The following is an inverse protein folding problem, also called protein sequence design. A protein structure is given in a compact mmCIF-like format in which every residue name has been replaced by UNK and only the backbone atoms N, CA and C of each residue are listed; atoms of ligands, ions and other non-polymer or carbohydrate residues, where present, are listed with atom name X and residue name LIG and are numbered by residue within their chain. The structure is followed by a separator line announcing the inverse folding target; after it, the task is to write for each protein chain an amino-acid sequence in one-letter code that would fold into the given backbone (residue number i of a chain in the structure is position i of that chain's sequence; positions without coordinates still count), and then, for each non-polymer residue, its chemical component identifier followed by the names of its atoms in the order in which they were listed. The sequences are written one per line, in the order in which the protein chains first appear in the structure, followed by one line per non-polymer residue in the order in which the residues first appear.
data_IF_875095721786
#
_entry.id   IF_875095721786
#
_cell.length_a   1.000
_cell.length_b   1.000
_cell.length_c   1.000
_cell.angle_alpha   90.00
_cell.angle_beta   90.00
_cell.angle_gamma   90.00
#
_symmetry.space_group_name_H-M   'P 1'
#
loop_
_entity.id
_entity.type
_entity.pdbx_description
1 polymer ?
#
# COMPACT_ATOMS: atom_id res chain seq x y z
N UNK A 1 2.74 14.66 18.15
CA UNK A 1 1.87 13.19 18.21
C UNK A 1 3.49 12.28 17.52
N UNK A 2 3.19 11.09 17.49
CA UNK A 2 4.04 10.37 16.97
C UNK A 2 2.97 10.66 15.44
N UNK A 3 4.12 10.51 14.51
CA UNK A 3 3.87 10.32 13.14
C UNK A 3 3.15 8.80 12.78
N UNK A 4 1.82 9.08 12.16
CA UNK A 4 0.83 7.50 11.97
C UNK A 4 1.94 6.69 11.42
N UNK A 5 1.59 5.07 12.06
CA UNK A 5 2.31 4.06 11.28
C UNK A 5 1.59 3.78 10.07
N UNK A 6 2.71 3.15 8.93
CA UNK A 6 1.54 2.79 7.47
C UNK A 6 0.81 2.40 7.54
N UNK A 7 0.26 1.19 8.82
CA UNK A 7 -0.67 0.97 8.88
C UNK A 7 -2.10 1.31 9.22
N UNK A 8 -1.58 2.15 9.93
CA UNK A 8 -3.21 3.15 10.29
C UNK A 8 -3.73 4.00 9.27
N UNK A 9 -2.51 4.67 8.46
CA UNK A 9 -2.48 5.37 7.05
C UNK A 9 -3.51 4.16 6.16
N UNK A 10 -3.23 3.57 5.81
CA UNK A 10 -3.64 2.20 5.03
C UNK A 10 -5.02 1.59 5.21
N UNK A 11 -5.04 1.57 6.70
CA UNK A 11 -6.65 1.53 7.53
C UNK A 11 -7.48 3.00 6.99
N UNK A 12 -7.26 3.82 7.62
CA UNK A 12 -8.19 5.63 7.25
C UNK A 12 -8.02 5.46 5.81
N UNK A 13 -7.21 5.20 4.82
CA UNK A 13 -7.63 5.23 3.32
C UNK A 13 -8.55 4.18 2.48
N UNK A 14 -8.68 2.85 3.38
CA UNK A 14 -10.13 1.86 3.30
C UNK A 14 -10.95 2.26 3.90
N UNK A 15 -11.18 3.46 4.95
CA UNK A 15 -12.15 3.57 6.24
C UNK A 15 -12.46 2.81 7.24
N UNK A 16 -11.75 1.26 7.20
CA UNK A 16 -11.97 0.66 8.03
C UNK A 16 -11.19 0.70 9.70
N UNK A 17 -12.14 0.44 10.66
CA UNK A 17 -10.77 0.32 12.37
C UNK A 17 -10.10 -0.66 12.02
N UNK A 18 -10.09 -1.69 11.59
CA UNK A 18 -9.51 -2.97 11.65
C UNK A 18 -9.51 -3.85 10.25
N UNK A 19 -8.54 -4.25 9.85
CA UNK A 19 -8.02 -4.98 8.99
C UNK A 19 -9.00 -6.87 9.37
N UNK A 20 -8.70 -7.55 8.44
CA UNK A 20 -9.60 -8.99 8.54
C UNK A 20 -8.27 -9.70 9.08
N UNK A 21 -8.58 -10.87 10.00
CA UNK A 21 -8.11 -11.74 11.20
C UNK A 21 -7.08 -12.87 10.79
N UNK A 22 -7.70 -13.16 9.43
CA UNK A 22 -7.39 -14.59 8.67
C UNK A 22 -7.19 -14.16 7.22
N UNK A 23 -6.60 -15.38 6.45
CA UNK A 23 -6.57 -14.99 4.98
C UNK A 23 -7.93 -15.38 4.28
N UNK A 24 -8.27 -16.45 5.05
CA UNK A 24 -10.25 -16.36 4.81
C UNK A 24 -11.14 -15.59 5.12
N UNK A 25 -10.67 -15.03 5.80
CA UNK A 25 -11.48 -13.36 6.14
C UNK A 25 -11.37 -12.54 5.86
N UNK A 26 -10.18 -12.36 4.17
CA UNK A 26 -9.81 -11.31 4.19
C UNK A 26 -10.41 -10.42 2.93
N UNK A 27 -11.25 -9.52 2.83
CA UNK A 27 -11.80 -8.86 2.03
C UNK A 27 -11.28 -7.44 1.03
N UNK A 28 -10.67 -6.78 2.04
CA UNK A 28 -9.94 -5.66 2.35
C UNK A 28 -9.32 -5.78 0.81
N UNK A 29 -9.42 -4.01 0.24
CA UNK A 29 -8.99 -3.94 -1.03
C UNK A 29 -8.61 -2.49 -1.39
N UNK A 30 -7.34 -2.33 -1.79
CA UNK A 30 -6.78 -0.66 -1.49
C UNK A 30 -6.56 -0.77 -3.06
N UNK A 31 -7.25 0.95 -3.62
CA UNK A 31 -6.50 1.01 -5.13
C UNK A 31 -5.07 0.90 -5.04
N UNK A 32 -4.38 0.86 -6.44
CA UNK A 32 -2.99 1.93 -6.58
C UNK A 32 -2.87 3.01 -6.26
N UNK A 33 -4.08 4.04 -6.67
CA UNK A 33 -3.89 5.05 -6.67
C UNK A 33 -3.98 5.63 -4.92
N UNK A 34 -4.54 5.03 -4.20
CA UNK A 34 -5.15 5.08 -2.85
C UNK A 34 -3.51 4.80 -1.92
N UNK A 35 -2.76 4.15 -2.52
CA UNK A 35 -1.53 3.55 -2.17
C UNK A 35 -0.45 4.26 -2.91
N UNK A 36 -0.87 4.96 -3.92
CA UNK A 36 0.57 6.39 -4.38
C UNK A 36 -0.04 7.37 -3.17
N UNK A 37 -1.48 7.82 -2.83
CA UNK A 37 -1.45 8.38 -1.88
C UNK A 37 -1.13 8.41 -0.29
N UNK A 38 -1.05 7.51 0.23
CA UNK A 38 -0.38 6.91 1.56
C UNK A 38 0.92 7.39 1.03
N UNK A 39 2.01 6.75 -0.09
CA UNK A 39 3.14 6.55 0.21
C UNK A 39 3.61 8.32 -0.14
N UNK A 40 2.67 9.09 -0.49
CA UNK A 40 3.23 10.53 -0.74
C UNK A 40 3.25 10.96 0.68
N UNK A 41 1.65 10.54 1.20
CA UNK A 41 1.74 11.39 3.20
C UNK A 41 3.08 10.70 3.50
N UNK A 42 3.26 9.41 3.35
CA UNK A 42 4.42 8.79 4.31
C UNK A 42 5.67 9.48 3.91
N UNK A 43 6.11 9.88 2.55
CA UNK A 43 6.94 10.32 2.59
C UNK A 43 7.27 12.11 2.82
N UNK A 44 6.16 12.24 2.47
CA UNK A 44 6.33 13.92 3.18
C UNK A 44 6.57 14.26 5.15
N UNK A 45 5.85 12.01 5.70
CA UNK A 45 6.13 12.27 6.94
C UNK A 45 8.01 11.82 7.10
N UNK A 46 8.54 11.54 6.55
CA UNK A 46 10.24 11.60 6.24
C UNK A 46 10.76 10.23 6.77
N UNK A 47 9.47 9.20 6.56
CA UNK A 47 9.73 7.75 7.01
C UNK A 47 9.75 6.70 5.51
N UNK A 48 9.98 7.37 4.29
CA UNK A 48 10.22 6.07 3.57
C UNK A 48 11.54 6.44 2.99
N UNK A 49 11.93 5.55 2.24
CA UNK A 49 13.37 5.09 1.84
C UNK A 49 13.74 5.30 0.07
N UNK A 50 12.31 5.13 -0.32
CA UNK A 50 12.42 4.97 -2.10
C UNK A 50 12.57 6.20 -2.41
N UNK A 51 13.69 6.03 -3.98
CA UNK A 51 14.09 7.22 -4.78
C UNK A 51 12.62 7.85 -5.46
N UNK A 52 12.24 7.19 -5.52
CA UNK A 52 10.65 7.92 -6.79
C UNK A 52 9.43 7.25 -5.99
N UNK A 53 8.10 7.87 -6.35
CA UNK A 53 6.92 7.30 -6.22
C UNK A 53 6.60 5.86 -6.41
N UNK A 54 7.23 5.17 -7.07
CA UNK A 54 7.31 3.81 -7.41
C UNK A 54 7.31 2.95 -6.54
N UNK A 55 8.87 3.37 -5.98
CA UNK A 55 9.43 2.53 -4.98
C UNK A 55 8.61 3.35 -3.62
N UNK A 56 8.42 4.12 -2.93
CA UNK A 56 7.99 4.31 -2.26
C UNK A 56 6.74 3.69 -1.87
N UNK A 57 5.73 3.74 -3.29
CA UNK A 57 4.75 2.87 -2.88
C UNK A 57 5.07 1.36 -2.77
N UNK A 58 5.71 1.02 -3.32
CA UNK A 58 6.45 -0.56 -3.16
C UNK A 58 6.81 -0.70 -1.61
N UNK A 59 6.95 0.12 -0.80
CA UNK A 59 7.87 0.14 0.56
C UNK A 59 5.92 0.00 1.12
N UNK A 60 4.77 0.79 0.81
CA UNK A 60 3.64 0.96 1.55
C UNK A 60 2.94 -0.53 1.48
N UNK A 61 2.98 -1.30 0.24
CA UNK A 61 2.20 -1.70 -0.28
C UNK A 61 2.83 -3.27 0.34
N UNK A 62 4.30 -3.47 0.69
CA UNK A 62 5.29 -4.31 1.57
C UNK A 62 4.06 -4.61 2.76
N UNK A 63 3.66 -3.39 3.19
CA UNK A 63 2.61 -3.12 4.43
C UNK A 63 1.79 -4.06 4.42
N UNK A 64 0.77 -3.81 3.10
CA UNK A 64 -0.22 -4.73 3.07
C UNK A 64 -0.30 -6.41 2.50
N UNK A 65 1.19 -7.03 2.60
CA UNK A 65 1.42 -8.27 2.92
C UNK A 65 0.94 -8.71 4.37
N UNK A 66 1.28 -8.40 5.08
CA UNK A 66 0.87 -8.66 7.04
C UNK A 66 -0.25 -7.88 6.90
N UNK A 67 -0.77 -7.07 6.88
CA UNK A 67 -2.52 -7.28 6.84
C UNK A 67 -3.04 -7.83 6.26
N UNK A 68 -2.81 -8.44 5.02
CA UNK A 68 -3.43 -9.04 4.04
C UNK A 68 -4.46 -8.13 3.09
N UNK A 69 -4.52 -7.24 2.85
CA UNK A 69 -4.78 -6.62 2.02
C UNK A 69 -4.34 -6.61 0.50
N UNK A 70 -5.66 -6.41 -0.35
CA UNK A 70 -5.57 -6.67 -1.99
C UNK A 70 -5.02 -5.28 -2.11
N UNK A 71 -4.03 -5.13 -3.50
CA UNK A 71 -4.08 -3.80 -4.18
C UNK A 71 -4.42 -4.06 -5.83
N UNK A 72 -5.27 -3.60 -6.09
CA UNK A 72 -6.22 -4.10 -7.40
C UNK A 72 -6.37 -5.28 -7.49
N UNK A 73 -7.06 -5.52 -6.47
CA UNK A 73 -7.79 -7.25 -6.45
C UNK A 73 -6.59 -7.95 -6.56
N UNK A 74 -5.37 -7.99 -6.59
CA UNK A 74 -4.31 -8.81 -6.63
C UNK A 74 -3.35 -9.00 -4.94
N UNK A 75 -3.05 -10.18 -4.87
CA UNK A 75 -2.81 -10.37 -2.92
C UNK A 75 -1.59 -9.40 -3.36
N UNK A 76 -0.73 -8.32 -2.41
CA UNK A 76 0.40 -7.42 -2.25
C UNK A 76 1.44 -8.28 -2.73
N UNK A 77 1.82 -9.58 -2.69
CA UNK A 77 2.58 -9.83 -3.67
C UNK A 77 2.81 -10.01 -4.59
N UNK A 78 1.76 -10.07 -5.44
CA UNK A 78 1.37 -10.13 -7.19
C UNK A 78 1.62 -8.98 -7.38
N UNK A 79 0.67 -8.17 -6.68
CA UNK A 79 1.08 -6.43 -7.24
C UNK A 79 2.36 -5.78 -6.68
N UNK A 80 3.50 -6.34 -6.31
CA UNK A 80 4.76 -6.06 -6.29
C UNK A 80 5.04 -6.58 -7.37
N UNK A 81 4.80 -7.85 -7.52
CA UNK A 81 5.25 -8.29 -8.82
C UNK A 81 5.33 -7.78 -10.22
N UNK A 82 3.86 -6.92 -10.25
CA UNK A 82 3.21 -6.34 -11.22
C UNK A 82 3.82 -5.11 -11.37
N UNK A 83 4.27 -4.31 -10.58
CA UNK A 83 4.78 -3.23 -10.35
C UNK A 83 6.64 -3.28 -10.73
N UNK A 84 7.30 -4.38 -10.73
CA UNK A 84 8.49 -4.77 -11.10
C UNK A 84 8.21 -5.00 -12.29
N UNK A 85 7.51 -5.99 -12.69
CA UNK A 85 7.36 -6.32 -14.87
C UNK A 85 7.21 -4.52 -15.41
N UNK A 86 6.36 -3.74 -14.63
CA UNK A 86 6.14 -2.39 -15.43
C UNK A 86 4.72 -2.74 -15.74
N UNK A 87 4.06 -3.32 -15.49
CA UNK A 87 2.81 -3.51 -15.92
C UNK A 87 1.79 -2.28 -15.65
N UNK A 88 2.75 -1.88 -14.37
CA UNK A 88 1.29 -0.46 -13.80
C UNK A 88 2.53 1.01 -13.74
N UNK A 89 3.40 1.27 -15.05
CA UNK A 89 4.48 1.91 -15.38
C UNK A 89 3.97 3.31 -15.36
N UNK A 90 2.79 2.98 -16.15
CA UNK A 90 1.66 4.42 -16.73
C UNK A 90 1.11 4.72 -15.83
N UNK A 91 0.54 4.68 -14.60
CA UNK A 91 -0.01 4.53 -13.40
C UNK A 91 0.79 5.43 -12.68
N UNK A 92 2.17 5.06 -12.98
CA UNK A 92 3.03 6.16 -12.08
C UNK A 92 3.56 7.42 -13.03
N UNK A 93 3.59 7.48 -13.82
CA UNK A 93 3.85 8.46 -14.61
C UNK A 93 2.96 9.95 -14.33
#
# INVERSE_FOLDING_TARGET
MPKPWTSELIKKALGVKKCNGSLDAAVEDLSLEKAMDVARQKNDDGHLTGADLKAQTREVIGTCVAMRVKIDGLWAKDALRTIENGDWDERFA
#
